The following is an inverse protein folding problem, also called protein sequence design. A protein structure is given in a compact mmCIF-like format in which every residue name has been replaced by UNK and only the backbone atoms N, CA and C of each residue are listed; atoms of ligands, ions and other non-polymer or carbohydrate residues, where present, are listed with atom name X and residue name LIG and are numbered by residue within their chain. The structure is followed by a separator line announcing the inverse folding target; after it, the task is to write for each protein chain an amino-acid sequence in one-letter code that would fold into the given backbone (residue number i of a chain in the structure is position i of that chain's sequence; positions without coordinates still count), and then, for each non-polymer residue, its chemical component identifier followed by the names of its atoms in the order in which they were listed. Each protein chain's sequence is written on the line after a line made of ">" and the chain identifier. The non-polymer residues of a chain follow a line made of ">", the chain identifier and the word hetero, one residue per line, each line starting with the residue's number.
data_IF_720285942099
#
_entry.id   IF_720285942099
#
_cell.length_a   1.000
_cell.length_b   1.000
_cell.length_c   1.000
_cell.angle_alpha   90.00
_cell.angle_beta   90.00
_cell.angle_gamma   90.00
#
_symmetry.space_group_name_H-M   'P 1'
#
loop_
_entity.id
_entity.type
_entity.pdbx_description
1 polymer ?
#
# COMPACT_ATOMS: atom_id res chain seq x y z
N UNK A 1 3.95 -5.01 18.71
CA UNK A 1 2.81 -5.12 17.98
C UNK A 1 3.32 -4.43 16.21
N UNK A 2 2.59 -4.81 15.45
CA UNK A 2 2.58 -4.02 14.23
C UNK A 2 1.17 -3.65 14.10
N UNK A 3 1.35 -2.73 13.11
CA UNK A 3 -0.57 -2.15 12.96
C UNK A 3 -0.31 -1.42 11.56
N UNK A 4 -1.28 -1.55 10.50
CA UNK A 4 -1.37 -1.14 9.46
C UNK A 4 -3.00 -1.29 8.69
N UNK A 5 -3.07 0.00 7.73
CA UNK A 5 -4.37 -0.23 7.45
C UNK A 5 -4.19 -1.20 6.77
N UNK A 6 -5.89 -1.95 6.61
CA UNK A 6 -6.34 -3.16 5.58
C UNK A 6 -6.49 -2.96 4.48
N UNK A 7 -6.19 -3.37 3.54
CA UNK A 7 -6.68 -2.77 1.71
C UNK A 7 -7.78 -3.95 1.98
N UNK A 8 -9.30 -3.75 1.32
CA UNK A 8 -10.33 -3.91 1.50
C UNK A 8 -10.61 -4.65 0.02
N UNK A 9 -9.92 -3.71 -0.81
CA UNK A 9 -10.40 -3.82 -2.31
C UNK A 9 -8.96 -3.53 -3.17
N UNK A 10 -8.76 -4.62 -4.17
CA UNK A 10 -7.66 -4.84 -5.09
C UNK A 10 -7.76 -3.64 -6.32
N UNK A 11 -8.81 -2.82 -5.93
CA UNK A 11 -8.81 -1.35 -7.06
C UNK A 11 -8.24 -0.58 -6.24
N UNK A 12 -7.76 -0.63 -4.87
CA UNK A 12 -6.07 0.00 -4.52
C UNK A 12 -5.07 -0.17 -5.12
N UNK A 13 -4.24 -1.42 -5.89
CA UNK A 13 -3.32 -1.17 -5.93
C UNK A 13 -3.25 -0.66 -7.42
N UNK A 14 -4.82 -0.97 -8.05
CA UNK A 14 -4.39 -0.02 -9.40
C UNK A 14 -4.90 1.42 -9.41
N UNK A 15 -5.56 2.32 -8.63
CA UNK A 15 -5.58 3.78 -8.58
C UNK A 15 -3.79 4.05 -7.70
N UNK A 16 -3.36 3.48 -6.96
CA UNK A 16 -1.82 3.69 -6.23
C UNK A 16 -1.08 3.78 -7.51
N UNK A 17 -1.12 2.68 -8.47
CA UNK A 17 -0.49 2.71 -9.18
C UNK A 17 -0.51 4.62 -10.66
N UNK A 18 -1.70 4.46 -10.60
CA UNK A 18 -1.94 5.35 -11.71
C UNK A 18 -1.77 6.90 -10.80
N UNK A 19 -1.80 7.07 -9.58
CA UNK A 19 -1.38 8.09 -8.74
C UNK A 19 -0.04 8.51 -9.14
N UNK A 20 0.58 7.43 -9.54
CA UNK A 20 1.77 7.61 -10.04
C UNK A 20 2.31 8.37 -11.31
N UNK A 21 1.38 8.04 -12.09
CA UNK A 21 1.00 8.82 -13.87
C UNK A 21 0.77 10.21 -13.38
N UNK A 22 -0.04 10.38 -12.44
CA UNK A 22 -0.56 11.54 -11.98
C UNK A 22 0.42 12.84 -11.65
N UNK A 23 0.84 12.18 -11.19
CA UNK A 23 1.98 12.89 -10.10
C UNK A 23 3.19 13.39 -10.94
N UNK A 24 3.47 12.47 -12.02
CA UNK A 24 4.92 13.13 -13.04
C UNK A 24 3.60 13.58 -13.93
N UNK A 25 2.73 14.08 -14.46
CA UNK A 25 1.79 15.07 -15.31
C UNK A 25 2.02 16.60 -15.06
N UNK A 26 2.08 17.07 -13.73
CA UNK A 26 2.52 18.45 -13.31
C UNK A 26 3.93 18.99 -13.85
N UNK A 27 4.91 18.19 -14.15
CA UNK A 27 6.09 18.24 -14.23
C UNK A 27 6.55 18.85 -15.28
N UNK A 28 5.66 18.22 -16.88
CA UNK A 28 5.54 19.16 -18.14
C UNK A 28 5.35 20.26 -17.98
N UNK A 29 4.19 21.21 -17.65
CA UNK A 29 3.28 22.25 -17.55
C UNK A 29 4.78 22.85 -16.15
N UNK A 30 4.86 22.45 -15.06
CA UNK A 30 6.26 23.12 -14.49
C UNK A 30 7.31 23.80 -15.53
N UNK A 31 7.80 22.72 -15.92
CA UNK A 31 9.23 23.26 -16.58
C UNK A 31 9.14 24.15 -17.92
N UNK A 32 7.96 23.83 -18.56
CA UNK A 32 7.83 25.28 -19.61
C UNK A 32 6.93 26.27 -18.82
N UNK A 33 6.50 26.78 -17.95
CA UNK A 33 6.31 28.09 -17.06
C UNK A 33 7.09 28.30 -16.45
N UNK A 34 8.64 27.37 -16.03
CA UNK A 34 9.81 28.53 -15.60
C UNK A 34 10.50 29.19 -16.89
N UNK A 35 10.16 28.82 -18.32
CA UNK A 35 10.63 29.47 -19.20
C UNK A 35 9.66 30.49 -19.98
N UNK A 36 8.24 30.93 -19.24
CA UNK A 36 7.50 32.00 -19.48
C UNK A 36 8.06 33.04 -20.27
N UNK A 37 9.37 33.73 -20.29
CA UNK A 37 9.69 34.97 -21.07
C UNK A 37 9.93 34.65 -22.23
N UNK A 38 10.57 33.39 -22.64
CA UNK A 38 10.40 32.86 -24.22
C UNK A 38 9.30 32.04 -24.71
N UNK A 39 8.08 32.17 -24.24
CA UNK A 39 7.11 31.26 -24.45
C UNK A 39 5.97 32.61 -24.44
N UNK A 40 5.25 32.17 -25.97
CA UNK A 40 3.83 33.20 -26.25
C UNK A 40 2.72 33.08 -24.72
N UNK A 41 2.60 34.22 -24.69
CA UNK A 41 1.19 34.34 -23.35
C UNK A 41 0.18 33.10 -23.41
N UNK A 42 -0.19 33.08 -24.65
CA UNK A 42 -1.50 32.40 -24.85
C UNK A 42 -1.21 30.96 -24.35
N UNK A 43 0.21 30.10 -24.40
CA UNK A 43 0.65 28.60 -24.16
C UNK A 43 0.68 28.83 -22.74
N UNK A 44 1.64 29.75 -21.89
CA UNK A 44 1.05 29.91 -20.68
C UNK A 44 0.23 29.44 -19.60
N UNK A 45 -0.86 30.67 -20.40
CA UNK A 45 -2.14 30.11 -19.89
C UNK A 45 -2.59 28.65 -19.90
N UNK A 46 -2.69 27.81 -21.63
CA UNK A 46 -2.93 26.95 -21.15
C UNK A 46 -2.51 26.17 -20.33
N UNK A 47 -0.87 26.01 -20.36
CA UNK A 47 -0.34 25.64 -19.16
C UNK A 47 -0.73 25.70 -17.18
N UNK A 48 -0.94 26.73 -17.30
CA UNK A 48 -1.78 26.93 -16.00
C UNK A 48 -2.68 26.04 -15.49
N UNK A 49 -3.75 26.02 -17.25
CA UNK A 49 -5.10 25.33 -17.28
C UNK A 49 -4.93 23.69 -16.80
N UNK A 50 -3.94 23.29 -17.82
CA UNK A 50 -3.38 21.99 -17.63
C UNK A 50 -2.91 21.51 -16.32
N UNK A 51 -2.24 22.42 -15.38
CA UNK A 51 -1.80 22.32 -14.34
C UNK A 51 -2.63 22.11 -13.27
N UNK A 52 -3.62 23.12 -13.30
CA UNK A 52 -4.50 23.04 -12.58
C UNK A 52 -5.48 21.73 -12.63
N UNK A 53 -5.85 21.01 -13.60
CA UNK A 53 -6.82 19.85 -14.23
C UNK A 53 -5.89 18.65 -13.69
N UNK A 54 -4.52 18.76 -13.64
CA UNK A 54 -3.75 17.68 -13.25
C UNK A 54 -4.08 17.35 -11.71
N UNK A 55 -3.79 18.71 -10.86
CA UNK A 55 -4.04 18.61 -9.63
C UNK A 55 -5.52 18.13 -9.16
N UNK A 56 -6.75 18.99 -10.27
CA UNK A 56 -7.94 17.96 -9.50
C UNK A 56 -8.29 16.71 -9.87
N UNK A 57 -7.57 15.55 -11.19
CA UNK A 57 -7.14 14.65 -10.96
C UNK A 57 -6.48 13.74 -9.83
N UNK A 58 -5.53 14.45 -9.72
CA UNK A 58 -4.88 13.57 -8.47
C UNK A 58 -5.51 13.84 -7.24
N UNK A 59 -6.27 14.94 -6.63
CA UNK A 59 -6.95 14.90 -5.64
C UNK A 59 -8.43 14.06 -5.72
N UNK A 60 -9.44 13.64 -6.68
CA UNK A 60 -10.20 13.08 -7.15
C UNK A 60 -9.71 11.50 -6.88
N UNK A 61 -8.04 10.48 -7.50
CA UNK A 61 -7.70 9.66 -7.25
C UNK A 61 -7.69 9.41 -5.87
N UNK A 62 -6.64 10.24 -5.23
CA UNK A 62 -6.36 10.21 -3.78
C UNK A 62 -7.45 10.22 -2.90
N UNK A 63 -8.72 10.58 -2.67
CA UNK A 63 -10.27 10.55 -2.30
C UNK A 63 -10.26 8.81 -2.89
N UNK A 64 -10.16 8.76 -3.85
CA UNK A 64 -10.21 6.83 -4.36
C UNK A 64 -9.92 6.24 -3.29
N UNK A 65 -8.35 6.04 -3.42
CA UNK A 65 -7.25 5.45 -2.86
C UNK A 65 -7.87 5.32 -1.08
N UNK A 66 -8.04 6.54 -0.18
CA UNK A 66 -8.31 6.91 0.38
C UNK A 66 -10.25 5.79 1.41
N UNK A 67 -10.92 5.85 0.30
CA UNK A 67 -12.12 5.30 0.41
C UNK A 67 -11.97 3.88 -0.14
N UNK A 68 -10.57 2.81 -0.50
CA UNK A 68 -10.53 1.90 -0.78
C UNK A 68 -8.96 0.99 0.08
N UNK A 69 -9.00 2.07 0.62
CA UNK A 69 -8.40 1.41 2.20
C UNK A 69 -9.08 0.90 3.41
N UNK A 70 -10.78 1.22 3.12
CA UNK A 70 -11.15 0.95 4.08
C UNK A 70 -10.77 1.56 5.69
N UNK A 71 -12.10 1.28 6.63
CA UNK A 71 -12.27 2.09 7.54
C UNK A 71 -11.57 0.79 8.80
N UNK A 72 -10.61 -0.26 8.14
CA UNK A 72 -10.49 -1.16 9.03
C UNK A 72 -8.98 -0.95 9.31
N UNK A 73 -8.24 -1.65 10.55
CA UNK A 73 -7.21 -1.62 11.07
C UNK A 73 -6.59 -3.20 11.00
N UNK A 74 -5.30 -4.00 10.45
CA UNK A 74 -5.04 -4.68 11.31
C UNK A 74 -3.53 -4.16 11.96
N UNK A 75 -4.27 -4.98 13.07
CA UNK A 75 -2.97 -4.80 14.34
C UNK A 75 -2.86 -6.49 14.40
N UNK A 76 -1.28 -7.06 14.58
CA UNK A 76 -0.67 -7.77 14.37
C UNK A 76 0.34 -8.12 15.79
N UNK A 77 0.04 -8.91 16.61
CA UNK A 77 0.97 -9.08 18.00
C UNK A 77 1.69 -10.86 17.78
N UNK A 78 2.18 -10.86 18.80
CA UNK A 78 3.09 -12.36 18.96
C UNK A 78 1.90 -13.32 19.07
N UNK A 79 0.68 -13.19 19.19
CA UNK A 79 -0.20 -14.15 19.68
C UNK A 79 -1.38 -14.55 18.70
N UNK A 80 -1.77 -13.10 18.34
CA UNK A 80 -2.86 -12.93 17.53
C UNK A 80 -2.93 -11.70 16.75
N UNK A 81 -4.33 -11.87 15.48
CA UNK A 81 -4.20 -10.83 14.48
C UNK A 81 -5.21 -10.77 14.88
N UNK A 82 -5.53 -9.20 15.24
CA UNK A 82 -6.57 -8.07 15.76
C UNK A 82 -6.79 -7.24 14.18
N UNK A 83 -8.38 -7.50 13.60
CA UNK A 83 -8.84 -6.48 13.11
C UNK A 83 -9.89 -5.82 13.48
N UNK A 84 -9.70 -3.93 13.64
CA UNK A 84 -10.08 -3.70 14.47
C UNK A 84 -10.90 -2.34 13.07
N UNK A 85 -12.26 -1.56 13.60
CA UNK A 85 -12.58 -0.35 12.78
C UNK A 85 -11.83 0.49 13.50
N UNK A 86 -11.46 1.37 12.53
CA UNK A 86 -10.71 2.99 13.14
C UNK A 86 -12.03 3.43 14.01
N UNK A 87 -12.81 3.10 14.49
CA UNK A 87 -13.37 3.38 15.82
C UNK A 87 -13.61 2.50 16.86
N UNK A 88 -12.33 1.69 17.02
CA UNK A 88 -11.91 1.03 18.23
C UNK A 88 -12.67 0.06 18.66
N UNK A 89 -13.77 -0.24 17.64
CA UNK A 89 -14.26 -1.40 18.15
C UNK A 89 -13.66 -2.52 17.66
N UNK A 90 -12.65 -4.00 18.43
CA UNK A 90 -12.89 -5.14 17.42
C UNK A 90 -13.69 -5.56 16.91
N UNK A 91 -13.59 -5.91 15.39
CA UNK A 91 -14.53 -6.71 14.22
C UNK A 91 -14.65 -8.19 14.16
N UNK A 92 -12.83 -8.67 14.60
CA UNK A 92 -12.55 -9.79 14.41
C UNK A 92 -11.27 -10.03 15.13
N UNK A 93 -10.75 -11.13 15.64
CA UNK A 93 -9.87 -11.63 16.70
C UNK A 93 -9.51 -13.11 15.54
N UNK A 94 -8.21 -13.27 15.32
CA UNK A 94 -7.75 -14.76 15.06
C UNK A 94 -6.33 -15.26 16.04
N UNK A 95 -7.03 -16.21 16.66
CA UNK A 95 -5.85 -16.54 17.58
C UNK A 95 -4.87 -17.11 16.76
N UNK A 96 -3.36 -17.08 17.07
CA UNK A 96 -2.21 -17.53 16.01
C UNK A 96 -2.54 -19.41 16.41
N UNK A 97 -2.41 -19.41 17.68
CA UNK A 97 -2.72 -20.97 18.18
C UNK A 97 -3.44 -21.84 17.62
N UNK A 98 -4.67 -21.52 16.85
CA UNK A 98 -5.95 -21.62 16.51
C UNK A 98 -5.50 -21.91 14.80
N UNK A 99 -4.54 -21.10 14.22
CA UNK A 99 -4.12 -21.51 12.68
C UNK A 99 -3.14 -22.01 12.43
N UNK A 100 -3.84 -23.55 11.48
CA UNK A 100 -3.03 -24.31 10.72
C UNK A 100 -1.73 -24.01 9.95
N UNK A 101 -1.87 -22.94 9.11
CA UNK A 101 -0.50 -22.48 8.58
C UNK A 101 -1.01 -20.86 8.24
N UNK A 102 0.28 -20.47 8.73
CA UNK A 102 0.43 -18.72 7.91
C UNK A 102 1.43 -18.85 6.69
N UNK A 103 1.04 -17.86 5.60
CA UNK A 103 1.95 -18.35 4.62
C UNK A 103 2.58 -16.21 4.41
N UNK A 104 3.33 -16.52 4.40
CA UNK A 104 4.37 -14.79 4.41
C UNK A 104 4.93 -14.42 2.99
N UNK A 105 4.95 -13.41 2.57
CA UNK A 105 5.89 -13.32 1.33
C UNK A 105 7.35 -13.77 1.56
N UNK A 106 8.43 -13.53 0.69
CA UNK A 106 9.92 -13.55 1.02
C UNK A 106 10.25 -12.46 1.86
N UNK A 107 9.93 -11.19 1.06
CA UNK A 107 10.25 -9.59 1.70
C UNK A 107 8.93 -9.09 1.74
N UNK A 108 8.52 -8.19 2.99
CA UNK A 108 8.05 -7.13 2.86
C UNK A 108 9.03 -5.94 3.09
N UNK A 109 8.19 -4.74 2.09
CA UNK A 109 8.97 -3.71 1.62
C UNK A 109 7.66 -2.62 1.57
N UNK A 110 8.13 -0.98 1.88
CA UNK A 110 7.61 0.56 1.92
C UNK A 110 7.34 0.23 -0.27
N UNK A 111 6.48 0.49 -0.59
CA UNK A 111 6.39 0.60 -2.26
C UNK A 111 6.62 1.90 -2.10
N UNK A 112 7.59 2.11 -3.50
CA UNK A 112 8.06 3.09 -3.95
C UNK A 112 9.44 3.70 -3.26
N UNK A 113 9.90 2.65 -2.97
CA UNK A 113 11.36 2.94 -1.86
C UNK A 113 12.46 3.64 -3.39
N UNK A 114 12.71 2.86 -4.22
CA UNK A 114 13.33 3.44 -4.73
C UNK A 114 12.93 3.89 -6.55
N UNK A 115 13.97 4.63 -7.56
CA UNK A 115 13.25 4.64 -9.12
C UNK A 115 12.64 3.38 -9.39
N UNK A 116 13.87 2.72 -9.27
CA UNK A 116 13.53 1.28 -10.17
C UNK A 116 11.68 0.67 -9.98
N UNK A 117 11.55 0.67 -8.72
CA UNK A 117 10.28 -0.19 -8.20
C UNK A 117 9.36 1.17 -8.45
N UNK A 118 9.43 2.42 -8.80
CA UNK A 118 8.52 3.01 -9.14
C UNK A 118 8.30 2.80 -11.01
N UNK A 119 9.54 2.53 -11.19
CA UNK A 119 9.00 2.45 -12.68
C UNK A 119 8.80 0.78 -13.06
N UNK A 120 8.97 -0.20 -12.15
CA UNK A 120 8.02 -1.38 -12.00
C UNK A 120 6.47 -1.34 -11.76
N UNK A 121 6.20 -0.61 -10.80
CA UNK A 121 4.84 -0.20 -10.52
C UNK A 121 3.83 0.66 -11.79
N UNK A 122 4.68 1.28 -12.63
CA UNK A 122 4.04 2.25 -13.65
C UNK A 122 3.53 1.22 -14.90
N UNK A 123 4.56 -0.08 -14.76
CA UNK A 123 4.29 -1.30 -15.92
C UNK A 123 3.13 -2.02 -15.30
N UNK A 124 2.80 -2.36 -14.04
CA UNK A 124 1.79 -2.89 -14.02
C UNK A 124 2.16 -4.19 -12.77
N UNK A 125 3.83 -3.73 -12.41
CA UNK A 125 3.90 -4.96 -11.34
C UNK A 125 4.32 -4.26 -9.94
N UNK A 126 3.32 -3.74 -9.11
CA UNK A 126 2.76 -3.20 -8.40
C UNK A 126 3.28 -4.34 -6.68
N UNK A 127 4.13 -3.91 -6.04
CA UNK A 127 4.32 -3.92 -4.64
C UNK A 127 3.14 -4.36 -4.20
N UNK A 128 2.81 -5.97 -3.32
CA UNK A 128 2.07 -5.85 -2.51
C UNK A 128 2.41 -6.39 -1.18
N UNK A 129 1.56 -6.21 -0.14
CA UNK A 129 2.38 -6.53 1.18
C UNK A 129 0.72 -6.94 1.72
N UNK A 130 0.60 -8.13 2.21
CA UNK A 130 -0.09 -9.43 2.45
C UNK A 130 0.20 -10.80 2.92
N UNK A 131 -0.34 -11.19 4.00
CA UNK A 131 -0.32 -12.66 4.66
C UNK A 131 -1.35 -13.38 4.61
N UNK A 132 -1.31 -14.85 4.63
CA UNK A 132 -2.25 -15.46 4.13
C UNK A 132 -2.79 -16.72 5.60
N UNK A 133 -3.30 -16.76 6.32
CA UNK A 133 -3.60 -17.54 7.40
C UNK A 133 -4.64 -18.67 6.81
N UNK A 134 -4.23 -19.80 6.88
CA UNK A 134 -5.10 -21.07 6.79
C UNK A 134 -5.78 -21.01 8.25
N UNK A 135 -7.02 -21.33 8.53
CA UNK A 135 -7.96 -21.63 9.77
C UNK A 135 -9.42 -22.52 9.31
N UNK A 136 -9.37 -23.27 9.99
CA UNK A 136 -10.56 -24.20 9.68
C UNK A 136 -10.36 -24.45 8.52
N UNK A 137 -9.52 -25.17 7.38
CA UNK A 137 -9.97 -25.38 6.23
C UNK A 137 -10.07 -24.01 5.21
N UNK A 138 -10.42 -22.55 5.56
CA UNK A 138 -10.23 -21.91 5.16
C UNK A 138 -9.11 -20.43 4.78
N UNK A 139 -8.86 -20.60 3.50
CA UNK A 139 -8.01 -19.74 2.67
C UNK A 139 -8.34 -17.94 3.00
N UNK A 140 -7.10 -17.27 3.95
CA UNK A 140 -7.95 -16.11 3.96
C UNK A 140 -6.65 -14.95 3.85
N UNK A 141 -6.86 -14.26 2.90
CA UNK A 141 -5.68 -13.13 2.41
C UNK A 141 -5.95 -11.68 3.22
N UNK A 142 -4.74 -11.68 3.76
CA UNK A 142 -4.53 -9.86 4.62
C UNK A 142 -4.38 -9.00 4.21
N UNK A 143 -4.30 -8.47 3.22
CA UNK A 143 -3.69 -7.19 2.14
C UNK A 143 -3.57 -6.06 3.42
N UNK A 144 -2.36 -5.29 3.39
CA UNK A 144 -2.17 -4.06 3.80
C UNK A 144 -1.21 -3.33 3.19
N UNK A 145 -1.35 -1.92 3.94
CA UNK A 145 -0.24 -0.94 3.27
C UNK A 145 0.62 -0.66 4.78
N UNK A 146 2.15 -0.39 4.00
CA UNK A 146 3.04 -0.31 4.57
C UNK A 146 3.35 1.30 4.30
N UNK A 147 3.52 2.03 4.87
CA UNK A 147 3.86 3.18 5.18
C UNK A 147 5.48 3.70 5.61
N UNK A 148 6.10 2.74 6.07
CA UNK A 148 7.81 3.23 6.95
C UNK A 148 8.05 1.58 7.11
N UNK A 149 9.88 1.92 6.80
CA UNK A 149 10.50 0.95 7.31
C UNK A 149 10.14 0.01 8.92
N UNK A 150 10.15 1.17 9.28
CA UNK A 150 9.69 1.02 10.78
C UNK A 150 8.55 -0.33 11.22
N UNK A 151 7.57 0.09 10.19
CA UNK A 151 6.43 -1.09 10.08
C UNK A 151 6.87 -2.45 9.91
N UNK A 152 7.80 -2.25 8.47
CA UNK A 152 8.80 -3.53 8.24
C UNK A 152 9.29 -4.26 8.99
N UNK A 153 9.89 -3.27 9.73
CA UNK A 153 11.33 -3.55 10.81
C UNK A 153 10.44 -4.64 12.09
N UNK A 154 9.37 -3.93 12.45
CA UNK A 154 8.16 -4.53 13.51
C UNK A 154 7.98 -5.60 12.73
N UNK A 155 7.05 -5.54 11.72
CA UNK A 155 6.83 -7.22 11.27
C UNK A 155 7.73 -8.36 11.66
N UNK A 156 8.74 -7.86 10.76
CA UNK A 156 10.10 -8.78 10.51
C UNK A 156 10.38 -9.66 12.07
N UNK A 157 10.23 -8.62 13.17
CA UNK A 157 10.24 -8.91 14.68
C UNK A 157 9.52 -9.54 15.18
N UNK A 158 8.00 -9.70 14.75
CA UNK A 158 6.89 -10.17 14.86
C UNK A 158 6.88 -12.06 14.58
N UNK A 159 7.25 -11.96 12.78
CA UNK A 159 7.68 -13.29 12.40
C UNK A 159 9.16 -13.90 12.99
N UNK A 160 10.09 -13.45 13.16
CA UNK A 160 10.89 -14.18 14.48
C UNK A 160 10.43 -14.93 15.58
N UNK A 161 9.69 -13.46 15.71
CA UNK A 161 8.67 -14.30 17.37
C UNK A 161 8.22 -15.38 17.05
N UNK A 162 7.30 -15.55 16.16
CA UNK A 162 5.99 -16.65 15.32
C UNK A 162 6.95 -18.11 15.23
N UNK A 163 8.14 -18.21 14.78
CA UNK A 163 8.91 -19.04 14.28
C UNK A 163 9.90 -19.28 16.03
N UNK A 164 10.20 -19.11 16.61
CA UNK A 164 10.90 -19.15 17.80
C UNK A 164 9.53 -19.96 18.49
N UNK A 165 7.93 -19.32 18.67
CA UNK A 165 6.97 -20.23 19.39
C UNK A 165 6.52 -20.89 17.93
N UNK A 166 7.17 -21.83 17.40
CA UNK A 166 7.17 -22.58 16.45
C UNK A 166 5.35 -22.88 15.58
N UNK A 167 5.22 -21.71 15.30
CA UNK A 167 4.07 -21.54 14.15
C UNK A 167 4.66 -22.12 13.24
N UNK A 168 3.58 -22.87 12.49
CA UNK A 168 3.72 -22.95 10.96
C UNK A 168 3.85 -22.22 10.18
N UNK A 169 4.86 -21.79 9.91
CA UNK A 169 5.19 -20.71 8.86
C UNK A 169 5.82 -20.96 7.71
N UNK A 170 5.05 -20.21 6.48
CA UNK A 170 5.62 -20.66 5.24
C UNK A 170 5.72 -19.83 4.13
N UNK A 171 7.00 -19.27 3.26
CA UNK A 171 7.24 -18.39 2.87
C UNK A 171 7.29 -18.15 1.45
N UNK A 172 6.52 -17.49 0.63
CA UNK A 172 6.40 -17.26 -0.99
C UNK A 172 7.11 -16.35 -1.65
N UNK A 173 7.88 -16.76 -2.34
CA UNK A 173 8.18 -16.25 -3.28
C UNK A 173 7.50 -15.47 -4.65
N UNK A 174 7.23 -14.06 -4.90
CA UNK A 174 7.14 -13.87 -6.12
C UNK A 174 7.75 -13.21 -6.94
N UNK A 175 7.73 -13.94 -8.09
CA UNK A 175 8.49 -13.88 -9.27
C UNK A 175 8.04 -12.40 -9.88
#
# INVERSE_FOLDING_TARGET
>A
MFKAKLIENKKYYRLRSKQLVLMLLPSIPIGLIVNFYQIPIWVTVLMIGLYIVAIILMARNQKQITANLGNKIIEIDEEAIRIKSKKGVEDELISLNEVEKIILKDEYSMPQGTIREVGQELTGKTKQNYLIIYQDSRKRQLDFEVDSYFMVNQLNKLIEIWKMKGYNIERVNQK
#
